data_IF_828451696233
#
_entry.id   IF_828451696233
#
_cell.length_a   1.000
_cell.length_b   1.000
_cell.length_c   1.000
_cell.angle_alpha   90.00
_cell.angle_beta   90.00
_cell.angle_gamma   90.00
#
_symmetry.space_group_name_H-M   'P 1'
#
loop_
_entity.id
_entity.type
_entity.pdbx_description
1 polymer ?
#
# COMPACT_ATOMS: atom_id res chain seq x y z
N UNK A 1 13.54 -12.67 4.58
CA UNK A 1 14.09 -11.85 4.22
C UNK A 1 14.57 -11.60 2.60
N UNK A 2 15.10 -12.50 2.05
CA UNK A 2 15.14 -13.09 0.42
C UNK A 2 13.52 -12.73 0.02
N UNK A 3 12.92 -13.39 0.49
CA UNK A 3 11.30 -13.85 -0.38
C UNK A 3 10.87 -12.74 -0.79
N UNK A 4 10.84 -11.17 -0.45
CA UNK A 4 10.13 -9.89 -0.91
C UNK A 4 10.79 -9.61 -1.76
N UNK A 5 12.25 -10.24 -2.38
CA UNK A 5 12.45 -9.71 -3.96
C UNK A 5 12.04 -10.33 -5.06
N UNK A 6 11.10 -11.28 -4.61
CA UNK A 6 9.88 -12.08 -5.43
C UNK A 6 8.95 -10.81 -6.23
N UNK A 7 9.02 -10.04 -5.12
CA UNK A 7 7.43 -9.13 -5.38
C UNK A 7 7.58 -7.78 -6.42
N UNK A 8 8.98 -7.52 -6.89
CA UNK A 8 8.83 -5.97 -7.64
C UNK A 8 8.13 -6.22 -8.73
N UNK A 9 7.83 -7.32 -9.36
CA UNK A 9 7.21 -7.55 -10.24
C UNK A 9 5.64 -7.47 -10.42
N UNK A 10 5.72 -7.74 -8.89
CA UNK A 10 4.41 -7.86 -8.57
C UNK A 10 3.83 -6.05 -8.32
N UNK A 11 4.59 -5.24 -8.06
CA UNK A 11 4.62 -3.63 -7.83
C UNK A 11 3.87 -3.16 -9.17
N UNK A 12 3.65 -3.70 -9.72
CA UNK A 12 3.38 -3.01 -11.05
C UNK A 12 1.76 -3.28 -11.64
N UNK A 13 1.25 -4.31 -10.51
CA UNK A 13 -0.15 -5.51 -10.37
C UNK A 13 -0.96 -4.81 -9.20
N UNK A 14 0.09 -4.76 -8.33
CA UNK A 14 -0.88 -5.21 -6.40
C UNK A 14 -0.32 -4.16 -5.98
N UNK A 15 -0.64 -3.58 -4.93
CA UNK A 15 -0.03 -3.46 -3.88
C UNK A 15 -0.73 -3.59 -2.64
N UNK A 16 -0.26 -3.11 -1.41
CA UNK A 16 -0.72 -3.92 -0.27
C UNK A 16 -1.32 -2.74 1.31
N UNK A 17 -2.42 -3.80 2.04
CA UNK A 17 -2.33 -2.55 2.75
C UNK A 17 -2.14 -3.11 4.09
N UNK A 18 -1.14 -2.77 4.86
CA UNK A 18 -0.73 -3.67 6.34
C UNK A 18 -1.75 -2.91 7.36
N UNK A 19 -2.55 -4.01 8.47
CA UNK A 19 -3.13 -4.03 8.96
C UNK A 19 -2.80 -4.77 10.58
N UNK A 20 -3.99 -5.31 11.46
CA UNK A 20 -3.92 -6.10 12.60
C UNK A 20 -4.98 -7.44 12.68
N UNK A 21 -5.31 -8.88 12.83
CA UNK A 21 -5.67 -9.35 12.29
C UNK A 21 -7.33 -9.26 13.90
N UNK A 22 -7.02 -8.25 14.56
CA UNK A 22 -7.88 -7.82 15.64
C UNK A 22 -8.86 -7.05 14.57
N UNK A 23 -8.71 -6.44 13.47
CA UNK A 23 -10.13 -6.11 12.44
C UNK A 23 -10.26 -6.72 11.18
N UNK A 24 -9.39 -7.63 10.93
CA UNK A 24 -9.68 -8.80 10.20
C UNK A 24 -11.16 -9.15 9.87
N UNK A 25 -12.23 -9.73 11.13
CA UNK A 25 -13.47 -9.46 10.87
C UNK A 25 -14.09 -8.65 10.69
N UNK A 26 -13.95 -7.65 11.43
CA UNK A 26 -15.26 -6.46 10.60
C UNK A 26 -14.38 -6.10 9.06
N UNK A 27 -12.85 -6.08 8.39
CA UNK A 27 -12.58 -6.03 6.98
C UNK A 27 -13.15 -6.80 6.04
N UNK A 28 -13.32 -8.44 6.63
CA UNK A 28 -14.09 -9.22 6.01
C UNK A 28 -15.79 -9.51 5.84
N UNK A 29 -16.30 -8.68 6.59
CA UNK A 29 -17.68 -8.67 6.63
C UNK A 29 -18.04 -7.08 6.27
N UNK A 30 -17.05 -6.05 6.70
CA UNK A 30 -17.93 -4.68 5.82
C UNK A 30 -16.82 -3.79 5.03
N UNK A 31 -16.15 -4.25 4.71
CA UNK A 31 -14.98 -3.54 3.23
C UNK A 31 -13.65 -3.10 4.86
N UNK A 32 -12.51 -2.59 4.00
CA UNK A 32 -11.84 -1.52 4.66
C UNK A 32 -12.49 -0.18 4.67
N UNK A 33 -12.56 0.07 5.99
CA UNK A 33 -12.90 1.49 6.79
C UNK A 33 -12.16 2.18 5.94
N UNK A 34 -11.63 3.68 5.60
CA UNK A 34 -11.01 4.64 5.53
C UNK A 34 -10.64 5.43 6.77
N UNK A 35 -9.39 5.63 6.56
CA UNK A 35 -9.04 6.86 8.12
C UNK A 35 -8.82 7.81 7.36
N UNK A 36 -8.42 8.27 8.45
CA UNK A 36 -8.05 10.04 8.22
C UNK A 36 -6.26 10.25 7.27
N UNK A 37 -6.58 10.61 6.65
CA UNK A 37 -5.22 10.94 4.84
C UNK A 37 -4.82 12.11 5.51
N UNK A 38 -5.18 13.47 6.24
CA UNK A 38 -5.02 15.11 6.19
C UNK A 38 -3.45 15.37 5.89
N UNK A 39 -2.76 14.10 6.63
CA UNK A 39 -0.90 14.22 7.37
C UNK A 39 -0.72 13.54 6.08
N UNK A 40 -1.08 12.68 5.15
CA UNK A 40 -0.42 12.30 3.81
C UNK A 40 -0.87 12.77 2.43
N UNK A 41 -1.62 13.68 2.61
CA UNK A 41 -2.21 14.44 1.44
C UNK A 41 -1.93 16.08 1.10
N UNK A 42 -1.85 16.21 0.48
CA UNK A 42 -1.77 17.96 0.17
C UNK A 42 -3.31 18.31 0.61
N UNK A 43 -3.08 19.90 0.85
CA UNK A 43 -4.08 20.23 1.68
C UNK A 43 -5.01 20.64 0.73
N UNK A 44 -4.62 21.58 -0.50
CA UNK A 44 -5.34 21.78 -1.44
C UNK A 44 -6.24 20.68 -1.86
N UNK A 45 -6.22 19.35 -2.03
CA UNK A 45 -6.44 17.92 -2.71
C UNK A 45 -8.44 17.95 -1.63
N UNK A 46 -8.12 18.67 -0.45
CA UNK A 46 -9.73 19.00 -0.26
C UNK A 46 -10.20 17.66 0.44
N UNK A 47 -9.59 16.57 0.74
CA UNK A 47 -9.94 15.17 1.07
C UNK A 47 -9.45 14.80 2.54
N UNK A 48 -9.77 14.66 3.37
CA UNK A 48 -9.37 13.81 4.79
C UNK A 48 -9.54 12.52 4.81
N UNK A 49 -10.35 11.58 4.26
CA UNK A 49 -10.13 10.34 4.11
C UNK A 49 -9.80 9.35 3.46
N UNK A 50 -9.77 8.19 3.63
CA UNK A 50 -9.15 7.53 2.43
C UNK A 50 -7.99 6.06 2.88
N UNK A 51 -6.98 5.05 2.44
CA UNK A 51 -6.52 4.02 3.22
C UNK A 51 -5.31 4.18 2.67
N UNK A 52 -3.70 3.23 3.22
CA UNK A 52 -2.81 3.38 2.86
C UNK A 52 -2.53 2.17 2.53
N UNK A 53 -1.89 1.98 1.16
CA UNK A 53 -1.24 1.01 0.55
C UNK A 53 0.44 1.29 0.04
N UNK A 54 1.34 -0.02 -0.04
CA UNK A 54 2.46 0.16 -0.02
C UNK A 54 3.33 -0.76 -0.85
N UNK A 55 4.38 -1.85 -0.78
CA UNK A 55 4.93 -2.06 -1.19
C UNK A 55 5.01 -3.54 -0.10
N UNK A 56 5.28 -4.97 -0.41
CA UNK A 56 4.95 -5.72 0.74
C UNK A 56 6.38 -5.10 2.32
N UNK A 57 7.18 -4.85 1.65
CA UNK A 57 7.83 -4.46 2.98
C UNK A 57 7.47 -3.14 3.90
N UNK A 58 6.73 -2.08 2.93
CA UNK A 58 6.52 -0.81 3.45
C UNK A 58 4.86 -1.36 4.14
N UNK A 59 4.58 -2.07 3.53
CA UNK A 59 2.92 -2.40 4.42
C UNK A 59 3.13 -3.74 5.22
N UNK A 60 4.52 -4.58 5.41
CA UNK A 60 4.50 -5.28 6.45
C UNK A 60 4.68 -4.31 7.66
N UNK A 61 5.99 -3.25 7.58
CA UNK A 61 6.54 -2.25 8.58
C UNK A 61 5.08 -1.47 9.46
N UNK A 62 4.13 -1.14 8.40
CA UNK A 62 3.30 -0.56 9.12
C UNK A 62 2.41 -1.67 10.00
N UNK A 63 2.07 -3.16 9.52
CA UNK A 63 1.49 -4.10 10.10
C UNK A 63 1.87 -3.91 11.26
N UNK A 64 3.32 -4.14 11.43
CA UNK A 64 3.56 -4.78 12.75
C UNK A 64 3.68 -3.64 13.47
N UNK A 65 3.82 -2.34 13.17
CA UNK A 65 3.62 -0.92 13.91
C UNK A 65 2.09 -1.17 14.38
N UNK A 66 1.28 -1.36 13.69
CA UNK A 66 -0.25 -1.18 13.85
C UNK A 66 -0.35 -2.48 15.11
N UNK A 67 0.17 -3.55 14.63
CA UNK A 67 -0.07 -4.70 15.96
C UNK A 67 0.22 -4.03 17.13
N UNK A 68 1.88 -3.70 17.36
CA UNK A 68 2.19 -3.52 18.36
C UNK A 68 2.14 -2.48 19.35
N UNK A 69 1.54 -1.08 18.35
CA UNK A 69 0.96 0.29 19.09
C UNK A 69 -0.14 0.52 19.38
N UNK A 70 -0.94 -0.12 17.96
CA UNK A 70 -2.39 0.14 18.41
C UNK A 70 -3.42 -0.96 18.85
N UNK A 71 -2.78 -2.34 18.21
CA UNK A 71 -3.58 -3.80 18.76
C UNK A 71 -2.97 -4.15 18.93
N UNK A 72 -2.12 -3.97 20.45
CA UNK A 72 -1.11 -4.84 20.96
C UNK A 72 -1.60 -6.19 21.50
N UNK A 73 -0.87 -7.45 20.99
CA UNK A 73 -1.56 -8.77 21.26
C UNK A 73 -1.90 -9.64 20.35
N UNK A 74 -2.04 -8.93 18.77
CA UNK A 74 -2.43 -8.96 17.96
C UNK A 74 -1.57 -9.10 16.80
N UNK A 75 -1.79 -10.00 15.90
CA UNK A 75 -0.47 -10.64 14.72
C UNK A 75 -1.05 -9.07 13.40
N UNK A 76 -0.28 -8.98 13.11
CA UNK A 76 0.31 -8.60 11.81
C UNK A 76 -0.41 -9.16 10.49
N UNK A 77 -1.31 -8.44 9.79
CA UNK A 77 -1.83 -9.06 8.55
C UNK A 77 -1.33 -8.34 7.46
N UNK A 78 -1.67 -8.60 6.09
CA UNK A 78 -1.65 -7.90 5.03
C UNK A 78 -2.74 -7.96 4.23
N UNK A 79 -3.36 -7.24 3.41
CA UNK A 79 -4.29 -7.25 2.48
C UNK A 79 -3.82 -7.11 0.73
N UNK A 80 -3.69 -7.89 -0.27
CA UNK A 80 -3.29 -7.09 -1.12
C UNK A 80 -4.61 -7.10 -2.40
N UNK A 81 -4.67 -5.90 -3.00
CA UNK A 81 -5.47 -5.31 -4.23
C UNK A 81 -4.68 -4.92 -5.07
N UNK A 82 -5.97 -5.77 -6.48
CA UNK A 82 -5.18 -5.30 -7.52
C UNK A 82 -5.28 -3.60 -8.04
N UNK A 83 -3.95 -3.03 -8.12
CA UNK A 83 -4.15 -1.65 -8.85
C UNK A 83 -4.90 -1.17 -9.22
N UNK A 84 -5.17 -1.97 -10.55
CA UNK A 84 -6.56 -1.54 -11.74
C UNK A 84 -7.95 -1.43 -11.10
N UNK A 85 -8.14 -2.53 -9.55
CA UNK A 85 -9.57 -2.22 -8.70
C UNK A 85 -9.66 -1.13 -7.86
N UNK A 86 -8.11 -0.59 -7.31
CA UNK A 86 -8.00 0.97 -6.17
C UNK A 86 -8.23 1.84 -7.27
N UNK A 87 -7.80 1.55 -9.02
CA UNK A 87 -7.79 2.54 -10.02
C UNK A 87 -9.27 3.42 -10.31
N UNK A 88 -10.01 2.27 -9.94
CA UNK A 88 -11.55 2.06 -10.59
C UNK A 88 -11.93 2.40 -9.91
N UNK A 89 -12.12 2.53 -8.36
CA UNK A 89 -12.79 2.82 -7.12
C UNK A 89 -12.39 3.98 -6.49
N UNK A 90 -10.77 4.21 -6.97
CA UNK A 90 -10.56 5.69 -5.92
C UNK A 90 -9.28 6.58 -6.71
N UNK A 91 -9.51 7.78 -6.46
CA UNK A 91 -7.87 8.74 -6.68
C UNK A 91 -7.22 8.02 -6.01
N UNK A 92 -6.02 7.56 -6.22
CA UNK A 92 -4.62 7.23 -5.96
C UNK A 92 -3.52 8.68 -6.07
N UNK A 93 -2.92 8.75 -4.86
CA UNK A 93 -2.31 9.81 -4.50
C UNK A 93 -1.27 9.46 -4.09
N UNK A 94 0.01 10.34 -4.13
CA UNK A 94 1.70 9.76 -3.61
C UNK A 94 1.25 9.93 -2.31
N UNK A 95 2.14 9.27 -1.11
CA UNK A 95 1.95 9.28 0.35
C UNK A 95 2.82 10.62 0.53
N UNK A 96 2.33 11.84 1.47
CA UNK A 96 3.46 12.80 1.12
C UNK A 96 4.20 12.74 3.10
N UNK A 97 3.61 11.87 3.89
CA UNK A 97 4.45 11.83 5.00
C UNK A 97 5.79 11.46 5.31
N UNK A 98 5.23 10.35 4.01
CA UNK A 98 6.64 9.12 3.94
C UNK A 98 8.12 10.24 3.66
N UNK A 99 7.62 11.58 2.96
CA UNK A 99 8.65 12.48 2.42
C UNK A 99 9.26 13.24 3.99
N UNK A 100 8.13 13.89 4.77
CA UNK A 100 8.62 14.61 5.77
C UNK A 100 9.07 13.05 6.70
N UNK A 101 8.66 11.94 6.88
CA UNK A 101 8.73 10.82 8.20
C UNK A 101 9.23 9.98 6.99
N UNK A 102 10.71 9.42 6.54
CA UNK A 102 10.85 8.36 5.77
C UNK A 102 11.29 7.39 6.66
N UNK A 103 11.02 6.35 6.00
CA UNK A 103 10.92 4.57 6.65
C UNK A 103 12.10 4.27 6.43
N UNK A 104 13.10 4.73 7.26
CA UNK A 104 14.56 4.07 6.90
C UNK A 104 14.69 2.50 6.20
N UNK A 105 15.67 2.55 5.30
CA UNK A 105 15.86 1.27 4.71
C UNK A 105 14.69 0.82 3.93
N UNK A 106 13.16 1.24 3.92
CA UNK A 106 12.57 1.14 2.98
C UNK A 106 11.71 2.30 2.13
N UNK A 107 12.72 3.19 1.75
CA UNK A 107 12.81 4.19 0.53
C UNK A 107 13.78 4.30 0.19
N UNK A 108 13.91 5.16 -0.96
CA UNK A 108 15.17 5.35 -2.27
C UNK A 108 15.46 6.71 -1.61
N UNK A 109 14.84 7.73 -0.60
CA UNK A 109 15.24 8.87 -0.08
C UNK A 109 16.60 9.02 -0.30
N UNK A 110 17.58 8.23 1.06
CA UNK A 110 18.38 8.37 0.50
C UNK A 110 19.32 8.09 -0.55
N UNK A 111 18.88 7.88 -1.71
CA UNK A 111 19.56 8.09 -3.13
C UNK A 111 19.89 9.01 -3.56
N UNK A 112 21.23 9.10 -4.42
CA UNK A 112 21.53 10.43 -4.71
C UNK A 112 20.58 10.87 -5.73
N UNK A 113 19.74 12.49 -5.31
CA UNK A 113 18.55 12.98 -6.58
C UNK A 113 17.56 12.76 -6.32
N UNK A 114 16.81 11.22 -5.25
CA UNK A 114 15.94 10.76 -5.10
C UNK A 114 14.90 11.93 -4.19
N UNK A 115 15.46 12.43 -3.07
CA UNK A 115 15.29 13.23 -1.90
C UNK A 115 14.94 14.46 -2.51
N UNK A 116 15.78 15.35 -3.82
CA UNK A 116 15.88 16.33 -4.56
C UNK A 116 14.60 16.43 -5.85
N UNK A 117 14.45 15.01 -6.25
CA UNK A 117 13.46 14.90 -6.96
C UNK A 117 11.64 15.60 -6.15
N UNK A 118 11.72 14.76 -4.69
CA UNK A 118 10.36 15.16 -4.30
C UNK A 118 10.81 16.02 -3.06
N UNK A 119 11.37 16.77 -3.15
CA UNK A 119 12.03 18.03 -2.20
C UNK A 119 11.02 18.92 -3.17
N UNK A 120 11.50 18.81 -4.70
CA UNK A 120 11.60 19.82 -5.69
C UNK A 120 9.76 19.76 -5.97
N UNK A 121 9.64 18.99 -7.02
CA UNK A 121 7.84 18.41 -6.74
C UNK A 121 7.03 17.80 -5.99
N UNK A 122 7.46 16.89 -5.08
CA UNK A 122 6.87 16.79 -4.23
C UNK A 122 5.63 15.98 -4.92
N UNK A 123 4.43 16.12 -4.16
CA UNK A 123 2.89 15.74 -4.38
C UNK A 123 2.17 16.08 -5.75
N UNK A 124 3.50 16.71 -7.12
CA UNK A 124 2.96 16.81 -8.12
C UNK A 124 3.01 15.66 -9.49
N UNK A 125 4.26 14.59 -8.29
CA UNK A 125 4.84 13.47 -8.94
C UNK A 125 3.57 12.69 -9.46
N UNK A 126 3.65 11.87 -10.23
CA UNK A 126 2.69 10.49 -10.47
C UNK A 126 2.22 9.43 -9.27
N UNK A 127 1.77 9.21 -8.76
CA UNK A 127 1.33 8.64 -7.48
C UNK A 127 1.93 6.84 -7.86
N UNK A 128 2.49 6.23 -8.96
CA UNK A 128 3.22 5.12 -9.32
C UNK A 128 5.05 5.28 -8.78
N UNK A 129 5.24 6.98 -8.83
CA UNK A 129 6.50 7.19 -8.24
C UNK A 129 6.78 6.99 -6.97
N UNK A 130 5.55 7.41 -6.37
CA UNK A 130 5.69 7.82 -5.16
C UNK A 130 5.65 5.87 -4.49
N UNK A 131 4.73 5.07 -5.39
CA UNK A 131 5.29 3.56 -4.69
C UNK A 131 6.80 3.18 -4.74
N UNK A 132 7.18 3.73 -6.17
CA UNK A 132 8.51 2.80 -6.66
C UNK A 132 9.72 3.49 -5.29
N UNK A 133 9.67 5.52 -5.14
CA UNK A 133 10.81 5.83 -4.58
C UNK A 133 10.46 5.65 -2.54
N UNK A 134 8.98 6.00 -2.47
CA UNK A 134 8.69 6.50 -1.05
C UNK A 134 8.12 4.81 -0.34
N UNK A 135 7.77 3.69 -1.42
CA UNK A 135 7.11 2.50 -1.33
C UNK A 135 6.03 2.97 -0.54
N UNK A 136 4.95 3.16 -1.02
CA UNK A 136 3.33 4.03 -0.30
C UNK A 136 2.92 5.10 -1.34
N UNK A 137 1.80 4.74 -1.21
CA UNK A 137 0.26 5.44 -1.62
C UNK A 137 -0.81 5.51 -0.66
N UNK A 138 -1.87 6.15 -1.28
CA UNK A 138 -2.80 6.98 -0.42
C UNK A 138 -3.67 6.60 -1.39
N UNK A 139 -5.38 5.92 -1.48
CA UNK A 139 -6.37 5.71 -1.81
C UNK A 139 -7.41 6.64 -1.44
N UNK A 140 -7.94 7.66 -2.18
CA UNK A 140 -8.93 8.99 -1.37
C UNK A 140 -10.08 7.83 -1.33
N UNK A 141 -10.93 8.00 -0.99
CA UNK A 141 -12.23 7.26 -0.34
C UNK A 141 -12.87 7.49 1.23
N UNK A 142 -14.52 7.70 0.96
CA UNK A 142 -14.84 7.98 1.83
C UNK A 142 -16.19 6.64 2.25
N UNK A 143 -15.95 5.43 1.70
CA UNK A 143 -16.82 4.78 1.73
C UNK A 143 -15.73 3.52 2.15
N UNK A 144 -16.35 2.37 2.55
CA UNK A 144 -16.08 1.03 2.84
C UNK A 144 -15.41 0.23 1.13
N UNK A 145 -13.95 -0.49 1.39
CA UNK A 145 -13.90 -0.79 0.31
C UNK A 145 -14.00 -2.67 0.04
N UNK A 146 -14.63 -2.56 -0.94
CA UNK A 146 -15.50 -4.27 -0.84
C UNK A 146 -13.77 -5.17 -0.74
N UNK A 147 -14.29 -5.91 0.15
CA UNK A 147 -12.95 -7.14 0.28
C UNK A 147 -12.87 -8.41 -0.76
N UNK A 148 -14.00 -8.46 -1.36
CA UNK A 148 -14.13 -9.65 -2.74
C UNK A 148 -13.24 -9.02 -3.66
N UNK A 149 -12.63 -8.33 -3.85
CA UNK A 149 -11.92 -8.10 -4.70
C UNK A 149 -10.28 -8.28 -3.92
N UNK A 150 -9.96 -8.89 -3.03
CA UNK A 150 -8.72 -8.62 -2.32
C UNK A 150 -8.26 -9.95 -1.82
N UNK A 151 -6.78 -9.81 -1.66
CA UNK A 151 -6.03 -11.33 -1.13
C UNK A 151 -5.95 -11.09 0.24
N UNK A 152 -6.31 -11.66 1.02
CA UNK A 152 -5.51 -11.91 2.49
C UNK A 152 -4.57 -13.06 2.57
N UNK A 153 -3.31 -12.32 3.07
CA UNK A 153 -1.99 -12.54 3.25
C UNK A 153 -1.18 -12.86 4.96
N UNK A 154 -1.10 -14.25 4.49
CA UNK A 154 -1.23 -14.26 6.29
C UNK A 154 -0.08 -15.30 6.03
N UNK A 155 0.80 -15.56 5.61
CA UNK A 155 1.92 -16.50 5.19
C UNK A 155 2.57 -15.69 3.63
N UNK A 156 4.29 -16.14 3.51
CA UNK A 156 4.98 -16.05 2.91
C UNK A 156 4.20 -17.12 1.45
N UNK A 157 3.79 -18.12 1.76
CA UNK A 157 2.98 -18.82 0.30
C UNK A 157 2.07 -18.48 0.45
N UNK A 158 1.21 -17.34 0.40
CA UNK A 158 -0.01 -16.55 0.25
C UNK A 158 0.65 -15.63 -0.94
N UNK A 159 1.71 -14.97 -0.21
CA UNK A 159 2.46 -13.74 -1.53
C UNK A 159 3.11 -14.92 -2.64
N UNK A 160 3.64 -16.00 -2.78
CA UNK A 160 3.94 -16.74 -4.09
C UNK A 160 2.41 -17.27 -4.63
N UNK A 161 1.50 -17.78 -3.76
CA UNK A 161 0.24 -18.03 -4.77
C UNK A 161 -0.02 -16.88 -5.18
N UNK A 162 -0.21 -15.56 -4.76
CA UNK A 162 -0.58 -14.31 -5.54
C UNK A 162 0.37 -14.04 -6.79
N UNK A 163 1.33 -14.23 -6.11
CA UNK A 163 2.26 -13.95 -7.44
C UNK A 163 2.32 -14.94 -8.64
N UNK A 164 2.01 -16.14 -8.46
CA UNK A 164 2.10 -17.35 -9.56
C UNK A 164 0.67 -16.75 -10.05
N UNK A 165 -0.54 -16.65 -9.89
CA UNK A 165 -2.28 -16.16 -9.92
C UNK A 165 -1.65 -14.80 -11.01
N UNK A 166 -1.00 -13.75 -10.62
CA UNK A 166 -0.70 -12.43 -11.51
C UNK A 166 -0.36 -12.93 -12.72
N UNK A 167 1.17 -13.65 -12.51
CA UNK A 167 1.98 -14.35 -13.25
C UNK A 167 1.20 -15.03 -15.04
N UNK A 168 0.35 -15.98 -14.52
CA UNK A 168 -0.58 -16.41 -15.46
C UNK A 168 -1.96 -15.42 -15.85
N UNK A 169 -2.26 -14.44 -15.06
CA UNK A 169 -3.27 -13.48 -15.64
C UNK A 169 -1.81 -12.58 -16.61
N UNK A 170 -1.45 -12.22 -16.06
CA UNK A 170 -0.44 -11.16 -16.88
C UNK A 170 0.16 -11.85 -18.38
N UNK A 171 -0.05 -13.60 -18.47
CA UNK A 171 0.81 -14.26 -19.69
C UNK A 171 -0.71 -14.11 -20.43
N UNK A 172 -1.78 -13.98 -19.93
CA UNK A 172 -2.97 -14.18 -20.98
C UNK A 172 -3.18 -12.66 -21.35
N UNK A 173 -2.82 -11.85 -20.55
CA UNK A 173 -3.25 -10.72 -21.12
C UNK A 173 -2.38 -9.90 -22.18
N UNK A 174 -1.48 -10.34 -22.82
CA UNK A 174 -0.50 -10.28 -23.77
C UNK A 174 -1.48 -10.60 -25.21
N UNK A 175 -1.36 -9.86 -26.26
CA UNK A 175 -1.86 -10.26 -27.34
C UNK A 175 -1.03 -11.00 -28.22
#
# INVERSE_FOLDING_TARGET
MEEFLFCEDLLQFVVFHGTSSKVLDVIMTQGLSPTDVTAAVRADIGWDSGSFWGTPRTATAYAIDTAKERHPGWEPVLLAAPISILEAQCQLVCDGATIDFPLKGLTRLEEPGVFEKWRSAGFDLPWRESLIDLGAIVALHDFHLDIEDFDLIESPSDLRRLSESMSLRGANALP
#
